data_IF_731262946368
#
_entry.id   IF_731262946368
#
_cell.length_a   1.000
_cell.length_b   1.000
_cell.length_c   1.000
_cell.angle_alpha   90.00
_cell.angle_beta   90.00
_cell.angle_gamma   90.00
#
_symmetry.space_group_name_H-M   'P 1'
#
loop_
_entity.id
_entity.type
_entity.pdbx_description
1 polymer ?
#
# COMPACT_ATOMS: atom_id res chain seq x y z
N UNK A 1 44.13 -57.61 10.87
CA UNK A 1 44.07 -57.27 12.24
C UNK A 1 42.90 -56.60 12.61
N UNK A 2 43.13 -55.45 12.00
CA UNK A 2 42.05 -54.32 12.00
C UNK A 2 40.63 -54.55 11.61
N UNK A 3 39.83 -55.96 10.90
CA UNK A 3 38.69 -55.91 10.88
C UNK A 3 37.80 -56.80 12.01
N UNK A 4 38.90 -57.47 12.93
CA UNK A 4 38.31 -58.23 14.48
C UNK A 4 38.80 -57.38 15.24
N UNK A 5 38.85 -56.10 15.24
CA UNK A 5 38.97 -55.28 16.22
C UNK A 5 37.60 -54.31 16.34
N UNK A 6 36.75 -54.34 14.95
CA UNK A 6 35.72 -53.44 14.64
C UNK A 6 34.45 -54.58 15.41
N UNK A 7 34.27 -55.99 14.82
CA UNK A 7 33.54 -56.61 15.29
C UNK A 7 33.71 -56.78 16.93
N UNK A 8 34.96 -57.29 17.57
CA UNK A 8 34.70 -57.17 19.38
C UNK A 8 33.98 -56.03 19.44
N UNK A 9 34.34 -54.61 19.39
CA UNK A 9 33.51 -53.60 19.81
C UNK A 9 32.05 -53.50 19.57
N UNK A 10 31.72 -53.74 18.70
CA UNK A 10 30.60 -53.85 18.18
C UNK A 10 29.71 -55.11 19.30
N UNK A 11 30.32 -56.39 19.33
CA UNK A 11 29.34 -57.24 20.48
C UNK A 11 29.66 -56.67 21.42
N UNK A 12 30.74 -55.89 22.43
CA UNK A 12 30.64 -55.21 23.76
C UNK A 12 29.69 -53.92 23.81
N UNK A 13 29.35 -53.19 22.39
CA UNK A 13 28.43 -52.05 22.71
C UNK A 13 26.72 -52.79 22.88
N UNK A 14 26.97 -53.94 21.83
CA UNK A 14 25.66 -54.53 21.92
C UNK A 14 24.86 -55.06 23.08
N UNK A 15 25.61 -55.61 23.86
CA UNK A 15 25.81 -56.09 25.00
C UNK A 15 25.70 -55.19 26.34
N UNK A 16 26.31 -54.11 26.39
CA UNK A 16 26.20 -52.81 27.27
C UNK A 16 25.04 -51.99 27.38
N UNK A 17 24.44 -52.00 25.84
CA UNK A 17 23.10 -51.47 25.59
C UNK A 17 21.83 -52.28 26.17
N UNK A 18 22.27 -53.62 25.87
CA UNK A 18 21.16 -54.85 26.49
C UNK A 18 21.30 -54.93 27.98
N UNK A 19 22.50 -54.87 28.59
CA UNK A 19 22.67 -54.82 30.09
C UNK A 19 22.01 -53.25 30.66
N UNK A 20 22.13 -52.29 30.11
CA UNK A 20 21.54 -50.56 30.57
C UNK A 20 20.07 -50.97 30.30
N UNK A 21 19.12 -51.16 29.25
CA UNK A 21 17.83 -51.71 29.24
C UNK A 21 17.06 -52.62 30.20
N UNK A 22 18.07 -53.91 30.16
CA UNK A 22 17.87 -54.46 31.54
C UNK A 22 17.52 -53.84 33.01
N UNK A 23 18.72 -52.61 33.17
CA UNK A 23 19.09 -52.10 34.36
C UNK A 23 17.35 -51.29 34.50
N UNK A 24 17.10 -50.99 33.43
CA UNK A 24 16.06 -49.60 33.15
C UNK A 24 14.79 -50.60 33.38
N UNK A 25 14.59 -52.03 33.02
CA UNK A 25 13.40 -52.65 33.50
C UNK A 25 13.41 -52.69 34.76
N UNK A 26 14.46 -53.10 35.40
CA UNK A 26 14.48 -53.20 37.33
C UNK A 26 13.97 -52.53 38.24
N UNK A 27 14.52 -50.95 37.69
CA UNK A 27 13.30 -50.14 38.63
C UNK A 27 12.44 -49.45 38.04
N UNK A 28 11.31 -49.59 37.51
CA UNK A 28 10.04 -49.29 37.07
C UNK A 28 9.45 -48.06 37.33
N UNK A 29 9.28 -47.86 38.26
CA UNK A 29 8.99 -46.71 39.04
C UNK A 29 9.69 -45.15 39.01
N UNK A 30 11.17 -45.84 39.26
CA UNK A 30 12.18 -44.61 39.59
C UNK A 30 12.57 -43.91 37.85
N UNK A 31 12.35 -45.24 36.82
CA UNK A 31 12.68 -44.73 35.87
C UNK A 31 11.45 -44.06 34.86
N UNK A 32 10.59 -44.71 35.11
CA UNK A 32 8.98 -44.02 34.16
C UNK A 32 9.28 -42.25 34.70
N UNK A 33 9.12 -42.13 35.87
CA UNK A 33 9.12 -40.93 36.86
C UNK A 33 9.85 -40.20 36.38
N UNK A 34 11.49 -40.63 36.04
CA UNK A 34 12.60 -39.53 35.33
C UNK A 34 12.42 -39.76 33.44
N UNK A 35 11.92 -40.66 33.11
CA UNK A 35 11.46 -40.54 31.59
C UNK A 35 10.46 -39.30 31.65
N UNK A 36 9.36 -39.14 32.31
CA UNK A 36 7.79 -38.38 32.22
C UNK A 36 8.69 -37.19 32.85
N UNK A 37 9.48 -36.80 33.14
CA UNK A 37 10.27 -35.34 33.72
C UNK A 37 11.08 -34.71 32.33
N UNK A 38 11.46 -35.83 32.54
CA UNK A 38 12.54 -35.42 31.00
C UNK A 38 11.63 -34.91 29.87
N UNK A 39 11.18 -36.21 29.63
CA UNK A 39 10.02 -35.51 27.92
C UNK A 39 9.21 -34.23 28.54
N UNK A 40 8.46 -33.85 29.25
CA UNK A 40 8.30 -32.73 29.55
C UNK A 40 8.78 -31.50 29.54
N UNK A 41 10.38 -31.58 29.57
CA UNK A 41 11.15 -30.48 29.77
C UNK A 41 11.02 -30.39 28.13
N UNK A 42 11.84 -31.43 27.72
CA UNK A 42 12.03 -31.81 26.32
C UNK A 42 11.10 -30.95 24.75
N UNK A 43 9.81 -31.91 25.49
CA UNK A 43 8.43 -30.96 25.03
C UNK A 43 8.51 -29.32 25.14
N UNK A 44 8.84 -28.86 26.21
CA UNK A 44 8.76 -27.50 26.35
C UNK A 44 10.07 -26.84 25.58
N UNK A 45 11.15 -27.30 25.47
CA UNK A 45 11.85 -26.72 24.65
C UNK A 45 12.02 -26.80 23.19
N UNK A 46 11.48 -27.78 22.54
CA UNK A 46 10.81 -28.20 21.21
C UNK A 46 10.08 -27.05 20.69
N UNK A 47 8.76 -27.03 21.41
CA UNK A 47 7.69 -25.94 21.42
C UNK A 47 8.53 -24.49 21.44
N UNK A 48 9.21 -24.00 22.38
CA UNK A 48 10.10 -22.62 22.11
C UNK A 48 10.66 -22.21 21.10
N UNK A 49 11.56 -23.63 20.68
CA UNK A 49 12.26 -23.58 19.44
C UNK A 49 11.88 -23.60 17.78
N UNK A 50 10.68 -24.22 18.03
CA UNK A 50 9.59 -24.08 17.11
C UNK A 50 8.78 -22.60 16.69
N UNK A 51 8.65 -22.57 17.80
CA UNK A 51 7.90 -20.71 18.19
C UNK A 51 8.92 -19.93 17.58
N UNK A 52 9.93 -19.97 18.09
CA UNK A 52 11.34 -18.86 17.39
C UNK A 52 11.65 -19.32 16.32
N UNK A 53 11.77 -20.14 15.75
CA UNK A 53 11.80 -20.36 14.03
C UNK A 53 10.75 -20.22 13.21
N UNK A 54 9.17 -20.27 13.78
CA UNK A 54 8.49 -19.91 13.26
C UNK A 54 8.41 -18.08 13.41
N UNK A 55 8.85 -17.93 14.76
CA UNK A 55 8.77 -16.04 15.00
C UNK A 55 10.06 -15.38 13.95
N UNK A 56 10.95 -15.91 13.70
CA UNK A 56 12.42 -15.29 12.54
C UNK A 56 11.53 -15.57 10.88
N UNK A 57 10.80 -16.53 11.46
CA UNK A 57 10.56 -16.97 9.43
C UNK A 57 9.36 -16.38 9.08
N UNK A 58 8.61 -15.75 10.23
CA UNK A 58 7.29 -14.58 9.73
C UNK A 58 8.01 -13.34 9.84
N UNK A 59 9.63 -12.50 10.54
CA UNK A 59 10.10 -11.75 10.49
C UNK A 59 11.20 -11.83 9.07
N UNK A 60 11.57 -12.68 8.93
CA UNK A 60 12.18 -12.52 7.66
C UNK A 60 11.18 -12.30 6.44
N UNK A 61 10.19 -12.95 6.41
CA UNK A 61 9.17 -12.57 5.14
C UNK A 61 8.62 -11.29 5.31
N UNK A 62 8.25 -10.97 6.39
CA UNK A 62 7.75 -9.46 6.33
C UNK A 62 8.90 -8.22 6.04
N UNK A 63 9.80 -8.63 6.41
CA UNK A 63 11.69 -7.96 5.73
C UNK A 63 11.41 -7.97 4.77
N UNK A 64 11.36 -9.36 3.91
CA UNK A 64 11.46 -9.60 2.28
C UNK A 64 10.78 -8.57 1.37
N UNK A 65 9.36 -8.87 2.07
CA UNK A 65 7.96 -7.67 1.56
C UNK A 65 8.32 -6.10 1.81
N UNK A 66 8.88 -5.77 3.37
CA UNK A 66 9.00 -4.50 3.20
C UNK A 66 10.32 -4.03 2.54
N UNK A 67 11.18 -4.65 2.91
CA UNK A 67 12.58 -3.88 2.66
C UNK A 67 12.86 -3.93 0.76
N UNK A 68 11.54 -4.17 -0.18
CA UNK A 68 11.62 -4.49 -1.13
C UNK A 68 10.54 -3.16 -2.06
N UNK A 69 10.32 -2.24 -1.13
CA UNK A 69 9.61 -1.33 -2.10
C UNK A 69 10.11 -0.37 -1.22
N UNK A 70 10.76 0.55 -2.10
CA UNK A 70 11.48 1.69 -2.46
C UNK A 70 10.89 2.81 -2.74
N UNK A 71 9.72 3.44 -2.03
CA UNK A 71 8.60 4.88 -2.25
C UNK A 71 10.03 6.22 -2.39
N UNK A 72 10.11 6.14 -3.44
CA UNK A 72 11.02 7.80 -4.03
C UNK A 72 9.66 9.13 -3.83
N UNK A 73 9.47 9.42 -2.91
CA UNK A 73 9.16 10.72 -2.26
C UNK A 73 9.49 12.09 -2.32
N UNK A 74 9.28 13.19 -2.65
CA UNK A 74 9.82 14.87 -2.44
C UNK A 74 9.53 15.01 -0.85
N UNK A 75 10.71 15.12 0.18
CA UNK A 75 10.67 15.67 1.36
C UNK A 75 9.73 17.16 1.43
N UNK A 76 8.59 17.10 1.37
CA UNK A 76 7.75 18.34 1.53
C UNK A 76 8.63 19.10 2.78
N UNK A 77 8.89 17.83 3.74
CA UNK A 77 8.81 18.77 5.18
C UNK A 77 10.35 19.70 5.17
N UNK A 78 11.68 18.95 4.64
CA UNK A 78 12.58 19.50 4.20
C UNK A 78 12.51 20.49 3.39
N UNK A 79 11.81 20.55 2.76
CA UNK A 79 11.73 21.32 1.52
C UNK A 79 10.59 23.10 2.04
N UNK A 80 10.13 22.69 2.83
CA UNK A 80 9.23 23.56 3.44
C UNK A 80 10.21 24.36 4.32
N UNK A 81 10.43 23.26 4.95
CA UNK A 81 11.87 24.24 5.76
C UNK A 81 13.03 24.64 5.30
N UNK A 82 13.33 24.07 3.76
CA UNK A 82 14.04 25.42 3.17
C UNK A 82 13.41 26.53 3.15
N UNK A 83 12.06 26.29 2.93
CA UNK A 83 11.18 27.54 2.32
C UNK A 83 10.93 28.41 3.54
N UNK A 84 11.98 29.26 3.78
CA UNK A 84 11.59 30.38 4.83
C UNK A 84 11.20 31.30 4.42
N UNK A 85 9.78 31.69 5.27
CA UNK A 85 8.82 33.04 4.73
C UNK A 85 9.30 34.27 5.34
N UNK A 86 10.28 34.14 6.02
CA UNK A 86 10.81 35.17 6.87
C UNK A 86 12.36 36.33 5.88
N UNK A 87 12.31 35.78 4.73
CA UNK A 87 13.51 36.86 4.45
C UNK A 87 12.42 37.84 3.68
N UNK A 88 12.41 38.89 4.20
CA UNK A 88 12.23 40.34 3.77
C UNK A 88 13.30 40.61 2.31
N UNK A 89 12.90 40.29 1.38
CA UNK A 89 13.39 41.09 -0.12
C UNK A 89 12.54 41.59 -0.47
N UNK A 90 11.89 42.30 -0.35
CA UNK A 90 11.76 43.50 -1.18
C UNK A 90 12.45 43.93 -2.99
N UNK A 91 12.24 42.88 -4.02
CA UNK A 91 12.42 43.27 -5.08
C UNK A 91 11.71 42.51 -6.40
N UNK A 92 11.03 43.71 -6.61
CA UNK A 92 10.08 44.00 -8.03
C UNK A 92 11.49 42.72 -9.14
N UNK A 93 10.40 41.56 -9.32
CA UNK A 93 10.83 41.00 -10.79
C UNK A 93 9.43 39.70 -10.90
N UNK A 94 8.61 40.73 -11.34
CA UNK A 94 7.32 39.31 -11.92
C UNK A 94 8.01 38.58 -13.15
N UNK A 95 8.38 37.66 -12.98
CA UNK A 95 8.64 36.21 -13.41
C UNK A 95 7.80 35.07 -12.80
N UNK A 96 6.28 35.42 -13.72
CA UNK A 96 5.46 34.13 -13.61
C UNK A 96 6.21 32.79 -14.08
N UNK A 97 6.61 31.98 -12.12
CA UNK A 97 7.03 30.73 -12.27
C UNK A 97 5.94 30.27 -11.03
N UNK A 98 4.80 30.06 -11.59
CA UNK A 98 3.54 29.61 -10.61
C UNK A 98 4.13 28.11 -9.95
N UNK A 99 4.13 28.28 -9.47
CA UNK A 99 3.90 27.38 -8.25
C UNK A 99 4.91 26.09 -8.90
N UNK A 100 5.92 26.15 -9.11
CA UNK A 100 6.41 24.85 -9.95
C UNK A 100 6.50 23.64 -8.58
N UNK A 101 5.36 22.96 -8.67
CA UNK A 101 5.46 21.28 -7.30
C UNK A 101 6.47 20.63 -8.60
N UNK A 102 7.75 20.64 -7.76
CA UNK A 102 8.93 19.66 -8.26
C UNK A 102 8.92 18.36 -8.27
N UNK A 103 8.09 17.80 -9.18
CA UNK A 103 7.28 16.76 -9.45
C UNK A 103 9.41 16.72 -9.79
N UNK A 104 9.16 14.86 -9.43
CA UNK A 104 10.19 13.82 -10.31
C UNK A 104 10.60 14.08 -11.50
N UNK A 105 11.47 14.67 -11.78
CA UNK A 105 11.85 14.72 -13.35
C UNK A 105 11.51 13.49 -14.11
N UNK A 106 10.68 13.11 -14.73
CA UNK A 106 10.20 11.79 -15.62
C UNK A 106 11.71 10.87 -15.96
N UNK A 107 12.55 11.86 -16.60
CA UNK A 107 13.94 11.18 -17.02
C UNK A 107 14.95 10.19 -15.88
N UNK A 108 14.57 11.33 -15.11
CA UNK A 108 15.57 10.57 -13.89
C UNK A 108 14.77 9.40 -13.20
N UNK A 109 13.83 9.45 -13.14
CA UNK A 109 12.63 8.32 -12.59
C UNK A 109 12.61 7.17 -13.33
N UNK A 110 13.00 7.56 -14.85
CA UNK A 110 12.71 6.24 -15.68
C UNK A 110 14.05 6.08 -15.69
N UNK A 111 15.25 6.45 -15.48
CA UNK A 111 16.69 6.28 -15.73
C UNK A 111 17.18 5.17 -14.22
N UNK A 112 16.40 5.81 -13.43
CA UNK A 112 16.79 4.50 -12.12
C UNK A 112 15.65 3.08 -12.58
N UNK A 113 14.55 3.54 -13.15
CA UNK A 113 13.44 2.24 -13.63
C UNK A 113 14.60 0.97 -14.49
N UNK A 114 14.89 1.71 -15.42
CA UNK A 114 16.04 1.22 -16.17
C UNK A 114 17.28 0.20 -15.36
N UNK A 115 17.77 0.41 -14.42
CA UNK A 115 18.16 -0.24 -14.12
C UNK A 115 18.38 -2.14 -13.34
N UNK A 116 19.43 -2.69 -13.63
CA UNK A 116 19.40 -4.07 -13.21
C UNK A 116 19.18 -4.42 -11.83
N UNK A 117 19.04 -3.84 -11.23
CA UNK A 117 18.54 -4.32 -9.29
C UNK A 117 16.91 -3.89 -9.41
N UNK A 118 15.86 -3.35 -10.47
CA UNK A 118 14.85 -3.13 -10.24
C UNK A 118 13.80 -3.92 -10.85
N UNK A 119 13.03 -4.48 -9.96
CA UNK A 119 12.38 -5.48 -10.68
C UNK A 119 11.31 -5.28 -11.16
N UNK A 120 10.74 -3.93 -10.83
CA UNK A 120 9.44 -3.58 -11.08
C UNK A 120 9.40 -2.41 -10.92
N UNK A 121 8.72 -1.25 -11.11
CA UNK A 121 8.34 -0.15 -10.30
C UNK A 121 7.25 0.64 -11.00
N UNK A 122 6.64 1.43 -10.28
CA UNK A 122 4.64 1.85 -10.26
C UNK A 122 4.95 3.61 -10.34
N UNK A 123 4.53 4.24 -11.54
CA UNK A 123 4.31 5.64 -11.59
C UNK A 123 3.34 6.27 -10.91
N UNK A 124 3.15 6.93 -10.02
CA UNK A 124 2.11 7.05 -9.52
C UNK A 124 1.57 9.05 -9.74
N UNK A 125 0.47 9.58 -10.13
CA UNK A 125 0.11 10.62 -10.25
C UNK A 125 -1.37 10.62 -9.71
N UNK A 126 -2.00 11.79 -8.94
CA UNK A 126 -3.29 11.83 -8.54
C UNK A 126 -3.86 13.74 -8.81
N UNK A 127 -4.66 13.47 -9.00
CA UNK A 127 -5.46 14.82 -9.58
C UNK A 127 -7.29 14.16 -9.14
N UNK A 128 -7.54 15.80 -8.79
CA UNK A 128 -9.10 15.60 -8.90
C UNK A 128 -9.91 16.33 -9.97
N UNK A 129 -11.01 15.85 -10.03
CA UNK A 129 -11.88 15.53 -11.25
C UNK A 129 -13.05 15.90 -10.98
N UNK A 130 -14.34 16.85 -11.76
CA UNK A 130 -15.66 17.08 -11.27
C UNK A 130 -16.33 16.28 -12.37
N UNK A 131 -17.52 15.40 -12.13
CA UNK A 131 -18.56 14.84 -13.08
C UNK A 131 -18.65 15.22 -14.01
N UNK A 132 -18.85 14.90 -15.10
CA UNK A 132 -19.28 15.55 -16.28
C UNK A 132 -21.28 14.91 -16.32
N UNK A 133 -21.45 15.63 -17.33
CA UNK A 133 -23.13 14.87 -17.63
C UNK A 133 -23.35 14.12 -17.73
N UNK A 134 -22.63 12.59 -17.94
CA UNK A 134 -22.81 11.24 -18.17
C UNK A 134 -22.51 10.64 -17.22
N UNK A 135 -21.91 10.93 -16.62
CA UNK A 135 -21.81 10.46 -14.64
C UNK A 135 -21.74 10.78 -13.60
N UNK A 136 -22.12 10.18 -12.38
CA UNK A 136 -22.59 10.68 -11.22
C UNK A 136 -21.53 9.52 -10.34
N UNK A 137 -20.95 10.71 -9.39
CA UNK A 137 -20.10 10.31 -8.63
C UNK A 137 -20.89 9.54 -7.28
N UNK A 138 -20.98 8.47 -6.53
CA UNK A 138 -21.35 7.38 -5.76
C UNK A 138 -20.95 7.86 -4.53
N UNK A 139 -21.33 8.79 -3.56
CA UNK A 139 -21.07 9.21 -2.39
C UNK A 139 -20.64 7.92 -1.91
N UNK A 140 -19.13 7.74 -0.93
CA UNK A 140 -19.74 6.86 0.02
C UNK A 140 -19.81 8.01 1.34
N UNK A 141 -20.10 7.45 2.20
CA UNK A 141 -20.55 8.38 3.93
C UNK A 141 -19.44 8.60 4.59
N UNK A 142 -18.76 9.28 3.88
CA UNK A 142 -18.05 10.61 4.37
C UNK A 142 -18.87 11.76 4.22
N UNK A 143 -19.58 12.12 5.08
CA UNK A 143 -20.24 13.48 4.84
C UNK A 143 -19.30 14.74 5.21
N UNK A 144 -18.81 15.13 4.29
CA UNK A 144 -18.46 16.60 4.28
C UNK A 144 -19.80 17.03 3.63
N UNK A 145 -20.42 17.31 4.58
CA UNK A 145 -21.73 18.07 4.11
C UNK A 145 -20.85 19.29 4.12
N UNK A 146 -20.59 19.80 2.82
CA UNK A 146 -20.96 21.06 1.81
C UNK A 146 -22.11 21.85 2.24
N UNK A 147 -22.25 22.61 3.69
CA UNK A 147 -23.52 23.23 4.08
C UNK A 147 -23.56 24.44 3.08
N UNK A 148 -24.18 24.73 1.69
CA UNK A 148 -24.69 25.39 1.25
C UNK A 148 -25.21 26.47 2.29
N UNK A 149 -24.73 27.26 2.67
CA UNK A 149 -25.28 28.54 3.80
C UNK A 149 -25.56 29.63 2.88
N UNK A 150 -26.41 29.23 2.25
CA UNK A 150 -27.23 30.65 1.46
C UNK A 150 -27.38 31.73 2.76
N UNK A 151 -26.28 33.00 3.17
CA UNK A 151 -26.46 33.52 3.81
C UNK A 151 -27.57 34.43 2.91
N UNK A 152 -28.66 34.38 2.90
CA UNK A 152 -29.57 36.34 2.77
C UNK A 152 -29.31 37.53 3.50
N UNK A 153 -29.26 38.14 3.20
CA UNK A 153 -28.65 39.52 3.57
C UNK A 153 -29.69 39.77 4.83
N UNK A 154 -28.35 39.73 6.22
CA UNK A 154 -29.52 40.85 7.27
C UNK A 154 -28.23 41.58 8.04
N UNK A 155 -27.96 42.61 7.98
CA UNK A 155 -27.85 43.44 8.38
C UNK A 155 -26.75 43.26 10.03
N UNK A 156 -25.82 44.51 10.35
CA UNK A 156 -25.60 44.94 11.75
C UNK A 156 -24.47 44.55 12.29
N UNK A 157 -23.18 44.94 12.54
CA UNK A 157 -22.56 45.26 13.48
C UNK A 157 -20.96 44.37 14.27
N UNK A 158 -20.02 45.12 13.77
CA UNK A 158 -19.04 45.15 14.50
C UNK A 158 -18.16 44.44 15.52
N UNK A 159 -17.43 43.92 14.74
CA UNK A 159 -15.89 43.21 15.11
C UNK A 159 -14.80 43.21 14.28
N UNK A 160 -13.89 44.49 14.30
CA UNK A 160 -12.67 44.09 13.56
C UNK A 160 -11.72 43.17 14.00
N UNK A 161 -11.79 41.90 13.43
CA UNK A 161 -10.49 40.92 13.16
C UNK A 161 -10.21 41.18 12.00
N UNK A 162 -8.62 41.10 12.15
CA UNK A 162 -7.81 40.95 10.55
C UNK A 162 -8.24 39.87 10.19
N UNK A 163 -8.83 39.57 9.23
CA UNK A 163 -9.26 38.86 8.20
C UNK A 163 -8.11 38.37 7.08
N UNK A 164 -6.27 37.96 7.14
CA UNK A 164 -5.50 37.50 6.58
C UNK A 164 -5.22 36.27 6.90
N UNK A 165 -5.80 35.47 6.17
CA UNK A 165 -5.31 34.48 5.36
C UNK A 165 -6.12 33.85 4.33
N UNK A 166 -5.91 33.95 3.24
CA UNK A 166 -6.08 33.09 2.16
C UNK A 166 -6.24 32.00 2.44
N UNK A 167 -7.66 31.41 2.45
CA UNK A 167 -7.91 29.84 2.03
C UNK A 167 -7.61 29.64 0.57
N UNK A 168 -6.62 28.54 0.65
CA UNK A 168 -6.15 27.87 -0.67
C UNK A 168 -7.94 27.30 -0.70
N UNK A 169 -8.42 28.00 -1.93
CA UNK A 169 -9.54 27.17 -2.33
C UNK A 169 -8.89 25.56 -3.13
N UNK A 170 -9.54 24.30 -2.01
CA UNK A 170 -9.05 23.37 -2.73
C UNK A 170 -10.00 23.23 -3.63
N UNK A 171 -9.53 23.35 -4.81
CA UNK A 171 -10.84 22.77 -5.58
C UNK A 171 -11.37 21.62 -5.06
N UNK A 172 -12.44 21.07 -4.94
CA UNK A 172 -13.17 19.98 -4.82
C UNK A 172 -13.93 19.22 -5.76
N UNK A 173 -13.22 18.49 -6.33
CA UNK A 173 -13.43 17.42 -7.58
C UNK A 173 -14.30 16.31 -6.67
N UNK A 174 -15.49 15.91 -7.67
CA UNK A 174 -16.45 14.27 -7.12
C UNK A 174 -15.32 13.16 -7.55
N UNK A 175 -14.46 13.25 -8.22
CA UNK A 175 -13.28 12.09 -8.52
C UNK A 175 -12.16 12.56 -8.20
N UNK A 176 -11.38 11.05 -7.22
CA UNK A 176 -9.81 11.22 -7.34
C UNK A 176 -9.64 10.24 -8.76
N UNK A 177 -9.09 10.92 -9.54
CA UNK A 177 -8.21 10.52 -10.67
C UNK A 177 -6.84 9.55 -10.10
N UNK A 178 -6.12 8.80 -10.31
CA UNK A 178 -4.44 8.42 -10.11
C UNK A 178 -4.26 7.60 -11.45
N UNK A 179 -3.69 8.36 -12.07
CA UNK A 179 -2.40 7.83 -12.54
C UNK A 179 -1.85 6.80 -12.32
N UNK A 180 -1.70 5.56 -13.13
CA UNK A 180 -0.43 4.86 -12.94
C UNK A 180 -0.14 4.37 -14.30
N UNK A 181 1.45 3.86 -14.71
CA UNK A 181 1.42 2.92 -15.52
C UNK A 181 1.41 1.18 -15.83
N UNK A 182 1.18 1.08 -14.21
CA UNK A 182 0.46 -0.13 -14.15
C UNK A 182 -0.29 -0.67 -13.18
N UNK A 183 -1.45 -1.32 -13.30
CA UNK A 183 -1.90 -1.37 -12.39
C UNK A 183 -1.79 -2.49 -11.44
N UNK A 184 -1.23 -4.13 -12.00
CA UNK A 184 -0.81 -4.65 -11.45
C UNK A 184 0.17 -4.95 -10.63
N UNK A 185 0.78 -3.40 -10.74
CA UNK A 185 1.92 -2.86 -9.27
C UNK A 185 1.46 -2.20 -8.42
N UNK A 186 0.25 -1.67 -8.40
CA UNK A 186 -0.75 -0.58 -7.42
C UNK A 186 -0.77 -1.77 -5.90
N UNK A 187 -0.35 -0.87 -4.80
CA UNK A 187 -0.75 -1.86 -3.33
C UNK A 187 -2.16 -2.86 -3.24
N UNK A 188 -3.27 -2.29 -3.91
CA UNK A 188 -4.54 -2.43 -3.20
C UNK A 188 -4.69 -3.57 -4.36
N UNK A 189 -4.27 -3.91 -5.67
CA UNK A 189 -4.17 -5.02 -6.31
C UNK A 189 -3.13 -5.85 -6.46
N UNK A 190 -2.40 -5.76 -5.90
CA UNK A 190 -0.96 -6.54 -5.36
C UNK A 190 -1.52 -7.48 -4.25
N UNK A 191 -1.94 -7.01 -2.86
CA UNK A 191 -2.58 -7.69 -1.82
C UNK A 191 -3.94 -7.95 -1.77
N UNK A 192 -4.40 -7.86 -3.09
CA UNK A 192 -5.67 -8.60 -3.30
C UNK A 192 -7.12 -7.59 -2.50
N UNK A 193 -6.68 -6.83 -1.97
CA UNK A 193 -8.05 -6.19 -1.62
C UNK A 193 -8.94 -5.49 -3.25
N UNK A 194 -8.19 -5.01 -3.92
CA UNK A 194 -8.97 -4.69 -4.98
C UNK A 194 -8.73 -5.95 -6.23
N UNK A 195 -9.77 -6.98 -7.19
CA UNK A 195 -9.85 -7.56 -8.02
C UNK A 195 -10.15 -7.20 -9.09
N UNK A 196 -9.59 -7.17 -10.33
CA UNK A 196 -10.34 -6.98 -11.61
C UNK A 196 -11.00 -8.22 -11.94
N UNK A 197 -12.15 -8.10 -12.01
CA UNK A 197 -13.62 -8.67 -12.31
C UNK A 197 -13.80 -8.85 -13.75
N UNK A 198 -13.85 -7.46 -14.32
CA UNK A 198 -14.27 -7.33 -15.72
C UNK A 198 -13.37 -6.82 -16.54
N UNK A 199 -12.76 -7.19 -17.77
CA UNK A 199 -11.65 -6.21 -18.64
C UNK A 199 -10.66 -6.69 -18.48
N UNK A 200 -9.36 -5.68 -18.69
CA UNK A 200 -7.72 -5.84 -18.33
C UNK A 200 -7.68 -4.17 -17.23
N UNK A 201 -6.57 -4.60 -17.08
CA UNK A 201 -5.69 -3.49 -15.80
C UNK A 201 -5.20 -2.54 -16.60
N UNK A 202 -4.64 -1.21 -16.60
CA UNK A 202 -3.75 -0.37 -17.31
C UNK A 202 -2.17 -0.99 -17.08
N UNK A 203 -1.60 -0.81 -18.54
CA UNK A 203 -0.21 -1.14 -18.84
C UNK A 203 0.72 -0.77 -19.48
N UNK A 204 1.82 -0.48 -19.67
CA UNK A 204 2.15 0.65 -20.31
C UNK A 204 1.80 0.47 -22.16
N UNK A 205 1.05 -0.60 -22.62
CA UNK A 205 0.72 -0.70 -24.00
C UNK A 205 -1.09 -0.05 -23.76
N UNK A 206 -1.07 -0.04 -22.76
CA UNK A 206 -2.82 0.83 -22.78
C UNK A 206 -2.47 2.08 -23.22
N UNK A 207 -3.67 2.58 -23.92
CA UNK A 207 -4.37 3.95 -24.93
C UNK A 207 -4.19 5.03 -24.08
N UNK A 208 -4.26 5.88 -24.22
CA UNK A 208 -4.02 7.63 -23.52
C UNK A 208 -5.75 7.66 -23.50
N UNK A 209 -5.78 7.94 -21.93
CA UNK A 209 -7.30 8.18 -21.85
C UNK A 209 -8.32 7.16 -21.15
N UNK A 210 -7.29 5.69 -20.95
CA UNK A 210 -8.16 4.64 -20.46
C UNK A 210 -8.19 4.64 -19.08
N UNK A 211 -9.49 4.19 -18.21
CA UNK A 211 -9.74 4.14 -17.55
C UNK A 211 -10.15 2.75 -16.57
N UNK A 212 -9.64 2.71 -15.83
CA UNK A 212 -10.42 1.02 -14.48
C UNK A 212 -11.11 1.69 -13.43
N UNK A 213 -12.06 1.15 -13.07
CA UNK A 213 -13.11 1.71 -12.37
C UNK A 213 -14.13 0.53 -11.56
N UNK A 214 -14.55 1.14 -10.15
CA UNK A 214 -15.02 0.14 -9.04
C UNK A 214 -16.09 0.33 -10.04
N UNK A 215 -16.33 -1.51 -9.75
CA UNK A 215 -17.71 -2.31 -9.80
C UNK A 215 -18.98 -1.42 -9.41
N UNK A 216 -19.12 -0.62 -7.84
CA UNK A 216 -19.86 0.26 -7.54
C UNK A 216 -20.56 1.38 -8.72
N UNK A 217 -19.43 1.96 -9.23
CA UNK A 217 -19.44 3.10 -9.69
C UNK A 217 -19.89 2.87 -11.38
N UNK A 218 -19.35 1.29 -11.78
CA UNK A 218 -20.16 1.25 -13.10
C UNK A 218 -21.53 0.99 -12.73
N UNK A 219 -21.98 0.18 -11.84
CA UNK A 219 -23.16 -0.86 -11.67
C UNK A 219 -24.28 0.89 -11.43
N UNK A 220 -23.55 1.91 -11.11
CA UNK A 220 -24.46 3.11 -10.68
C UNK A 220 -24.68 4.03 -11.95
N UNK A 221 -23.80 3.50 -12.70
CA UNK A 221 -23.86 4.77 -13.96
C UNK A 221 -24.21 3.87 -15.28
N UNK A 222 -24.52 2.65 -14.99
CA UNK A 222 -24.41 1.76 -16.42
C UNK A 222 -23.47 1.17 -17.25
N UNK A 223 -22.18 1.30 -16.57
CA UNK A 223 -21.05 1.64 -17.09
C UNK A 223 -20.54 0.31 -17.50
N UNK A 224 -20.03 -0.06 -18.57
CA UNK A 224 -19.32 -1.32 -19.21
C UNK A 224 -17.78 -1.19 -19.76
N UNK A 225 -17.37 -2.54 -19.44
CA UNK A 225 -16.10 -2.25 -19.96
C UNK A 225 -15.95 -1.95 -21.74
N UNK A 226 -15.54 -0.67 -22.53
CA UNK A 226 -15.80 -0.03 -23.74
C UNK A 226 -16.41 1.17 -23.63
N UNK A 227 -17.15 0.77 -22.35
CA UNK A 227 -17.92 2.41 -22.78
C UNK A 227 -16.95 3.76 -22.33
N UNK A 228 -17.81 4.66 -22.79
CA UNK A 228 -16.89 5.98 -22.29
C UNK A 228 -17.85 7.15 -21.46
N UNK A 229 -16.60 7.97 -20.74
CA UNK A 229 -17.49 9.03 -19.67
C UNK A 229 -16.91 10.09 -19.95
N UNK A 230 -17.21 11.51 -19.23
CA UNK A 230 -16.56 12.27 -19.15
C UNK A 230 -16.42 13.09 -17.36
N UNK A 231 -14.89 13.30 -17.55
CA UNK A 231 -14.71 14.22 -16.64
C UNK A 231 -13.90 15.42 -16.97
N UNK A 232 -14.16 16.56 -15.79
CA UNK A 232 -13.97 17.93 -15.85
C UNK A 232 -13.25 17.91 -15.13
N UNK A 233 -11.98 19.03 -15.52
CA UNK A 233 -11.01 19.34 -14.61
C UNK A 233 -10.96 21.04 -14.61
N UNK A 234 -10.73 21.72 -13.78
CA UNK A 234 -10.59 23.52 -14.03
C UNK A 234 -9.13 23.57 -13.66
N UNK A 235 -8.32 23.70 -14.46
CA UNK A 235 -7.08 24.68 -13.79
C UNK A 235 -6.90 26.07 -14.32
N UNK A 236 -6.66 26.90 -13.25
CA UNK A 236 -6.36 28.36 -13.31
C UNK A 236 -7.63 28.99 -14.71
N UNK A 237 -9.08 28.25 -13.47
CA UNK A 237 -9.94 29.28 -13.83
C UNK A 237 -10.59 28.56 -15.48
N UNK A 238 -9.65 27.27 -16.16
CA UNK A 238 -10.21 26.76 -17.41
C UNK A 238 -10.57 25.45 -17.18
N UNK A 239 -11.96 25.24 -17.60
CA UNK A 239 -12.39 23.99 -17.60
C UNK A 239 -11.81 23.38 -19.02
N UNK A 240 -11.86 22.05 -18.77
CA UNK A 240 -11.40 21.36 -19.47
C UNK A 240 -12.09 19.72 -19.53
N UNK A 241 -12.87 19.05 -20.46
CA UNK A 241 -13.27 17.49 -19.85
C UNK A 241 -12.63 17.18 -20.80
N UNK A 242 -12.73 15.58 -20.20
CA UNK A 242 -11.52 14.60 -20.99
C UNK A 242 -12.56 13.65 -20.86
N UNK A 243 -12.90 12.90 -22.19
CA UNK A 243 -13.31 11.58 -21.98
C UNK A 243 -12.23 10.88 -22.05
N UNK A 244 -12.98 9.71 -21.18
CA UNK A 244 -12.26 8.50 -20.25
C UNK A 244 -13.10 7.12 -21.03
N UNK A 245 -11.89 6.02 -21.26
CA UNK A 245 -12.70 4.68 -21.93
C UNK A 245 -12.64 3.87 -20.64
N UNK A 246 -13.57 3.12 -20.35
CA UNK A 246 -13.59 1.95 -19.56
C UNK A 246 -13.11 1.07 -19.96
N UNK A 247 -11.55 0.47 -19.67
CA UNK A 247 -11.04 -0.93 -20.15
C UNK A 247 -11.01 -1.99 -19.20
N UNK A 248 -11.02 -1.37 -18.08
CA UNK A 248 -11.55 -2.97 -16.52
C UNK A 248 -12.29 -2.45 -15.47
N UNK A 249 -12.72 -3.29 -14.85
CA UNK A 249 -14.10 -3.03 -13.60
C UNK A 249 -13.34 -3.73 -12.63
N UNK A 250 -13.07 -3.07 -11.54
CA UNK A 250 -12.39 -3.79 -10.47
C UNK A 250 -13.49 -4.07 -9.20
N UNK A 251 -13.62 -4.93 -8.70
CA UNK A 251 -13.92 -5.24 -7.15
C UNK A 251 -13.25 -4.90 -5.89
N UNK A 252 -13.95 -4.18 -4.91
CA UNK A 252 -13.30 -4.42 -3.90
C UNK A 252 -13.59 -5.02 -2.65
N UNK A 253 -13.14 -5.91 -2.09
CA UNK A 253 -13.03 -6.71 -1.19
C UNK A 253 -13.30 -6.01 0.13
N UNK A 254 -12.84 -5.07 0.26
CA UNK A 254 -13.36 -4.22 1.52
C UNK A 254 -14.77 -3.33 0.97
N UNK A 255 -16.28 -3.96 1.11
CA UNK A 255 -17.27 -3.19 1.13
C UNK A 255 -16.49 -2.02 2.25
N UNK A 256 -16.80 -0.77 1.44
CA UNK A 256 -16.73 0.11 2.34
C UNK A 256 -18.16 0.33 3.38
N UNK A 257 -17.98 -0.56 4.05
CA UNK A 257 -18.60 -0.53 5.63
C UNK A 257 -17.98 0.34 6.44
N UNK A 258 -17.85 1.58 6.19
CA UNK A 258 -17.44 2.45 7.54
C UNK A 258 -18.66 2.81 8.18
N UNK A 259 -18.25 1.80 9.59
CA UNK A 259 -19.00 2.40 11.03
C UNK A 259 -19.40 3.58 11.59
#
# INVERSE_FOLDING_TARGET
MLLSYQNFKGEFYINFIKRAWLATKAKKGRTALLILVTSAILIFVLAGLTIKNAADSAVESAKSEADATVTLSVNREAMMKAFNPDSDSSSDDSSDDGSATTSVDLATAESIAEKDGVASYLFTTTTTATAGDDISAISTSSLTSSDDSDSSSDDSSDSDQPSGRGGMEMTSGDFTITGVNSTDYVSDFTSGTSEITDGVGITSDTADNSAVISSDLADANDLSVGDTFTVTTTVDDTETSYALTVVGIYENSSTATTA
#
